data_IF_183645216754
#
_entry.id   IF_183645216754
#
_cell.length_a   1.000
_cell.length_b   1.000
_cell.length_c   1.000
_cell.angle_alpha   90.00
_cell.angle_beta   90.00
_cell.angle_gamma   90.00
#
_symmetry.space_group_name_H-M   'P 1'
#
loop_
_entity.id
_entity.type
_entity.pdbx_description
1 polymer ?
#
# COMPACT_ATOMS: atom_id res chain seq x y z
N UNK A 1 -0.21 -17.42 8.70
CA UNK A 1 0.68 -16.95 8.91
C UNK A 1 1.71 -15.74 8.13
N UNK A 2 0.82 -15.25 6.87
CA UNK A 2 1.55 -14.12 6.64
C UNK A 2 1.06 -12.99 6.60
N UNK A 3 -0.28 -13.05 6.46
CA UNK A 3 -0.74 -11.28 7.84
C UNK A 3 -0.95 -11.36 8.89
N UNK A 4 -0.13 -12.04 9.77
CA UNK A 4 0.37 -11.60 10.84
C UNK A 4 1.85 -11.07 10.81
N UNK A 5 2.46 -11.50 9.82
CA UNK A 5 4.06 -11.07 9.62
C UNK A 5 3.76 -9.90 8.78
N UNK A 6 2.76 -8.87 8.23
CA UNK A 6 2.47 -8.44 6.94
C UNK A 6 2.90 -6.79 7.59
N UNK A 7 4.15 -6.21 6.91
CA UNK A 7 5.00 -5.14 6.87
C UNK A 7 3.72 -3.88 7.54
N UNK A 8 2.83 -3.46 6.60
CA UNK A 8 1.87 -2.75 6.69
C UNK A 8 1.46 -2.26 8.18
N UNK A 9 0.18 -3.59 8.68
CA UNK A 9 0.20 -4.29 9.64
C UNK A 9 1.31 -3.52 11.14
N UNK A 10 2.39 -3.91 11.10
CA UNK A 10 3.55 -3.77 12.04
C UNK A 10 3.50 -1.90 11.72
N UNK A 11 3.65 -1.51 10.52
CA UNK A 11 4.14 -0.22 10.38
C UNK A 11 3.07 0.49 11.21
N UNK A 12 1.91 0.34 11.27
CA UNK A 12 0.53 1.77 11.74
C UNK A 12 0.67 0.64 13.12
N UNK A 13 0.95 -0.08 14.05
CA UNK A 13 1.35 -0.37 15.11
C UNK A 13 2.13 0.32 16.44
N UNK A 14 3.33 0.70 15.24
CA UNK A 14 4.36 1.33 15.29
C UNK A 14 4.39 2.50 15.34
N UNK A 15 3.43 3.16 14.55
CA UNK A 15 2.79 4.73 14.28
C UNK A 15 2.11 4.72 15.63
N UNK A 16 1.22 4.14 15.81
CA UNK A 16 0.48 4.15 17.09
C UNK A 16 0.78 4.53 18.33
N UNK A 17 2.22 3.52 18.33
CA UNK A 17 3.40 3.29 19.80
C UNK A 17 3.83 5.07 19.50
N UNK A 18 4.30 5.71 18.29
CA UNK A 18 5.39 6.82 18.47
C UNK A 18 4.29 8.04 18.87
N UNK A 19 3.07 8.04 18.58
CA UNK A 19 1.83 9.19 18.36
C UNK A 19 1.50 9.24 19.69
N UNK A 20 1.22 7.97 20.59
CA UNK A 20 1.29 8.43 21.82
C UNK A 20 -0.68 7.79 21.81
N UNK A 21 -1.36 7.47 20.84
CA UNK A 21 -2.92 7.15 20.36
C UNK A 21 -3.15 6.15 21.34
N UNK A 22 -4.46 6.97 21.78
CA UNK A 22 -5.47 6.39 23.04
C UNK A 22 -6.23 5.21 21.96
N UNK A 23 -6.74 4.07 22.63
CA UNK A 23 -7.38 3.18 22.18
C UNK A 23 -8.09 3.37 20.94
N UNK A 24 -9.01 5.01 21.19
CA UNK A 24 -10.08 5.45 19.74
C UNK A 24 -9.09 5.65 18.87
N UNK A 25 -8.22 6.67 18.97
CA UNK A 25 -7.32 6.65 18.11
C UNK A 25 -7.15 6.17 17.23
N UNK A 26 -6.34 5.00 17.95
CA UNK A 26 -5.41 3.56 17.61
C UNK A 26 -6.38 2.92 16.65
N UNK A 27 -7.30 2.71 17.14
CA UNK A 27 -8.82 1.96 15.83
C UNK A 27 -9.02 2.76 15.03
N UNK A 28 -9.27 3.74 15.14
CA UNK A 28 -9.48 4.51 13.98
C UNK A 28 -8.18 4.54 12.97
N UNK A 29 -6.89 4.98 13.24
CA UNK A 29 -5.74 4.89 12.37
C UNK A 29 -5.31 3.59 12.07
N UNK A 30 -6.05 2.56 12.88
CA UNK A 30 -5.64 1.14 12.11
C UNK A 30 -6.88 1.22 10.96
N UNK A 31 -7.69 1.44 11.26
CA UNK A 31 -8.95 0.96 9.89
C UNK A 31 -8.68 2.27 8.98
N UNK A 32 -8.30 3.11 9.03
CA UNK A 32 -8.09 3.69 7.94
C UNK A 32 -6.73 3.69 6.94
N UNK A 33 -5.82 3.16 8.37
CA UNK A 33 -4.34 2.76 7.47
C UNK A 33 -4.89 1.63 6.64
N UNK A 34 -5.48 0.45 7.25
CA UNK A 34 -6.27 -0.80 6.89
C UNK A 34 -7.11 -0.65 5.04
N UNK A 35 -7.95 0.37 5.21
CA UNK A 35 -8.90 0.66 3.65
C UNK A 35 -7.97 1.57 3.03
N UNK A 36 -6.44 2.07 2.94
CA UNK A 36 -5.78 2.68 2.55
C UNK A 36 -4.95 1.52 1.48
N UNK A 37 -4.66 -0.02 2.72
CA UNK A 37 -4.14 -0.47 2.20
C UNK A 37 -4.51 -1.63 1.26
N UNK A 38 -6.05 -1.51 1.48
CA UNK A 38 -6.75 -2.15 0.65
C UNK A 38 -7.08 -1.69 -0.77
N UNK A 39 -6.77 -0.51 -0.95
CA UNK A 39 -7.02 0.16 -2.38
C UNK A 39 -5.39 -0.23 -2.74
N UNK A 40 -5.03 0.28 -2.05
CA UNK A 40 -3.50 -0.25 -2.69
C UNK A 40 -3.44 -1.73 -3.45
N UNK A 41 -3.98 -2.80 -2.57
CA UNK A 41 -4.18 -3.89 -3.24
C UNK A 41 -4.54 -4.09 -4.42
N UNK A 42 -5.97 -3.56 -4.27
CA UNK A 42 -7.11 -3.72 -5.57
C UNK A 42 -6.83 -2.82 -6.60
N UNK A 43 -6.03 -1.90 -6.62
CA UNK A 43 -5.21 -1.33 -7.61
C UNK A 43 -4.20 -2.41 -8.19
N UNK A 44 -3.02 -3.04 -7.33
CA UNK A 44 -2.09 -3.62 -8.26
C UNK A 44 -2.70 -4.48 -8.79
N UNK A 45 -3.67 -5.47 -8.20
CA UNK A 45 -4.29 -6.48 -8.72
C UNK A 45 -5.26 -6.23 -10.33
N UNK A 46 -5.80 -5.29 -10.52
CA UNK A 46 -6.20 -4.59 -11.36
C UNK A 46 -5.18 -4.51 -12.53
N UNK A 47 -4.07 -3.80 -11.96
CA UNK A 47 -2.97 -3.38 -12.99
C UNK A 47 -2.36 -4.82 -13.37
N UNK A 48 -2.01 -6.03 -12.72
CA UNK A 48 -1.68 -7.39 -12.67
C UNK A 48 -2.88 -8.25 -13.74
N UNK A 49 -4.16 -7.88 -13.38
CA UNK A 49 -5.02 -8.74 -14.06
C UNK A 49 -4.84 -8.00 -16.19
N UNK A 50 -4.47 -6.32 -16.45
CA UNK A 50 -4.67 -6.36 -17.27
C UNK A 50 -3.21 -6.27 -18.05
N UNK A 51 -2.15 -6.86 -17.50
CA UNK A 51 -0.90 -7.73 -17.92
C UNK A 51 -0.14 -8.68 -18.41
N UNK A 52 -2.29 -9.32 -17.88
CA UNK A 52 -1.87 -10.85 -18.26
C UNK A 52 -2.64 -11.04 -19.92
N UNK A 53 -2.88 -9.87 -20.78
CA UNK A 53 -3.10 -9.87 -22.21
C UNK A 53 -2.17 -9.34 -22.95
N UNK A 54 -1.05 -8.58 -22.63
CA UNK A 54 0.49 -8.69 -23.80
C UNK A 54 1.22 -9.54 -23.12
N UNK A 55 2.42 -9.79 -24.29
CA UNK A 55 3.22 -10.96 -24.63
C UNK A 55 4.36 -9.91 -23.44
N UNK A 56 4.27 -10.09 -22.21
CA UNK A 56 5.44 -10.00 -20.96
C UNK A 56 6.88 -10.84 -21.52
N UNK A 57 7.94 -9.99 -21.83
CA UNK A 57 9.18 -11.24 -21.99
C UNK A 57 9.01 -12.22 -20.68
N UNK A 58 9.36 -13.34 -21.29
CA UNK A 58 9.66 -14.49 -20.19
C UNK A 58 10.41 -14.17 -18.93
N UNK A 59 11.72 -13.21 -18.62
CA UNK A 59 12.47 -12.59 -17.51
C UNK A 59 11.81 -12.42 -16.58
N UNK A 60 10.31 -11.32 -17.09
CA UNK A 60 9.97 -10.87 -16.35
C UNK A 60 8.37 -11.25 -16.07
N UNK A 61 7.98 -12.03 -16.15
CA UNK A 61 6.75 -12.98 -15.58
C UNK A 61 6.50 -13.01 -14.28
N UNK A 62 5.69 -12.70 -13.79
CA UNK A 62 4.92 -13.09 -12.53
C UNK A 62 5.73 -12.10 -11.11
N UNK A 63 7.17 -12.49 -10.56
CA UNK A 63 7.34 -11.81 -9.51
C UNK A 63 7.77 -10.36 -9.50
N UNK A 64 9.01 -10.44 -10.73
CA UNK A 64 9.62 -9.13 -11.80
C UNK A 64 8.82 -8.11 -11.85
N UNK A 65 7.55 -8.36 -12.74
CA UNK A 65 7.04 -7.20 -13.27
C UNK A 65 6.11 -6.90 -11.68
N UNK A 66 5.87 -7.23 -10.63
CA UNK A 66 5.23 -7.26 -9.84
C UNK A 66 5.97 -5.87 -8.78
N UNK A 67 7.01 -5.97 -9.06
CA UNK A 67 8.17 -4.96 -8.43
C UNK A 67 8.17 -3.79 -8.91
N UNK A 68 8.21 -3.69 -10.80
CA UNK A 68 8.52 -2.91 -11.24
C UNK A 68 6.83 -1.53 -11.13
N UNK A 69 5.53 -2.81 -11.04
CA UNK A 69 4.29 -2.19 -10.50
C UNK A 69 4.53 -1.22 -9.51
N UNK A 70 4.77 -1.95 -8.39
CA UNK A 70 5.06 -1.29 -7.45
C UNK A 70 5.58 -0.29 -6.82
N UNK A 71 7.24 -0.41 -8.03
CA UNK A 71 7.70 0.80 -7.68
C UNK A 71 6.45 1.89 -8.54
N UNK A 72 6.23 1.74 -9.88
CA UNK A 72 5.48 2.65 -10.43
C UNK A 72 4.30 2.96 -9.94
N UNK A 73 3.77 2.31 -8.99
CA UNK A 73 2.56 2.83 -8.01
C UNK A 73 2.99 3.62 -7.28
N UNK A 74 4.24 3.24 -6.38
CA UNK A 74 4.89 4.01 -5.78
C UNK A 74 5.05 6.09 -5.87
N UNK A 75 5.44 5.57 -7.11
CA UNK A 75 5.54 6.91 -7.85
C UNK A 75 4.29 7.96 -8.02
N UNK A 76 3.16 7.20 -8.24
CA UNK A 76 1.67 7.55 -8.40
C UNK A 76 1.04 7.93 -6.92
N UNK A 77 1.88 7.63 -6.08
CA UNK A 77 1.17 7.79 -4.66
C UNK A 77 1.80 8.69 -4.05
N UNK A 78 3.48 8.68 -4.35
CA UNK A 78 3.72 10.25 -4.33
C UNK A 78 3.10 11.80 -4.61
N UNK A 79 2.28 11.39 -5.55
CA UNK A 79 2.02 12.80 -5.64
C UNK A 79 0.35 13.19 -5.15
N UNK A 80 0.44 12.70 -3.84
CA UNK A 80 -0.44 12.86 -3.17
C UNK A 80 0.41 13.35 -1.48
N UNK A 81 1.65 13.24 -1.50
CA UNK A 81 2.49 13.66 -0.38
C UNK A 81 2.53 15.15 0.40
N UNK A 82 2.01 16.07 -0.40
CA UNK A 82 1.36 17.19 -0.20
C UNK A 82 -0.44 17.61 0.16
N UNK A 83 -0.98 16.58 -0.20
CA UNK A 83 -2.53 16.97 -0.64
C UNK A 83 -2.83 17.63 0.56
N UNK A 84 -2.09 17.46 1.73
CA UNK A 84 -2.95 18.37 2.79
C UNK A 84 -2.12 19.66 3.82
N UNK A 85 -0.74 19.42 2.83
CA UNK A 85 0.20 20.48 3.09
C UNK A 85 -0.21 22.43 3.17
N UNK A 86 -1.53 22.63 2.68
CA UNK A 86 -2.64 24.01 2.50
C UNK A 86 -3.47 23.87 3.14
N UNK A 87 -4.00 22.95 4.23
CA UNK A 87 -4.84 22.47 4.79
C UNK A 87 -4.87 22.84 6.37
N UNK A 88 -3.44 22.46 6.46
CA UNK A 88 -3.26 22.55 8.22
C UNK A 88 -2.28 23.88 8.36
#
# INVERSE_FOLDING_TARGET
PLITTNCAVLGVTILNINEGYNLLYSTLNGTFGALGFLVAIVLMAGVRERLELPKIPAPLKGFPISLIIAGLMSIAFLGFSNMFAGVM
#
